data_IF_785442571172
#
_entry.id   IF_785442571172
#
_cell.length_a   1.000
_cell.length_b   1.000
_cell.length_c   1.000
_cell.angle_alpha   90.00
_cell.angle_beta   90.00
_cell.angle_gamma   90.00
#
_symmetry.space_group_name_H-M   'P 1'
#
loop_
_entity.id
_entity.type
_entity.pdbx_description
1 polymer ?
#
# COMPACT_ATOMS: atom_id res chain seq x y z
N UNK A 1 -20.43 -42.48 46.48
CA UNK A 1 -20.19 -40.90 45.63
C UNK A 1 -19.04 -41.05 45.15
N UNK A 2 -18.04 -41.52 45.53
CA UNK A 2 -16.46 -40.99 45.08
C UNK A 2 -16.19 -42.03 44.01
N UNK A 3 -16.72 -42.77 43.42
CA UNK A 3 -16.51 -43.78 42.15
C UNK A 3 -16.84 -42.68 40.85
N UNK A 4 -18.05 -41.89 41.07
CA UNK A 4 -18.73 -41.29 40.29
C UNK A 4 -18.15 -39.61 39.84
N UNK A 5 -17.49 -38.94 41.08
CA UNK A 5 -16.61 -38.24 41.16
C UNK A 5 -15.04 -38.04 40.23
N UNK A 6 -14.75 -39.31 40.66
CA UNK A 6 -13.87 -39.65 39.80
C UNK A 6 -13.69 -39.70 38.33
N UNK A 7 -15.08 -40.78 37.74
CA UNK A 7 -15.40 -41.04 36.59
C UNK A 7 -15.68 -39.89 35.70
N UNK A 8 -16.22 -38.71 36.31
CA UNK A 8 -16.65 -37.18 35.82
C UNK A 8 -15.29 -36.50 35.21
N UNK A 9 -13.97 -36.42 36.56
CA UNK A 9 -13.06 -35.57 36.58
C UNK A 9 -12.06 -36.64 35.17
N UNK A 10 -12.15 -37.85 35.12
CA UNK A 10 -11.58 -38.23 34.06
C UNK A 10 -11.77 -38.28 32.50
N UNK A 11 -13.12 -37.97 32.37
CA UNK A 11 -14.41 -37.55 31.29
C UNK A 11 -14.21 -36.15 31.38
N UNK A 12 -13.97 -35.06 32.15
CA UNK A 12 -13.47 -33.55 31.90
C UNK A 12 -11.95 -33.74 31.37
N UNK A 13 -11.34 -33.97 31.96
CA UNK A 13 -9.79 -34.33 31.48
C UNK A 13 -9.49 -34.72 30.05
N UNK A 14 -10.07 -36.03 29.27
CA UNK A 14 -10.33 -36.50 28.61
C UNK A 14 -11.02 -35.12 27.26
N UNK A 15 -12.11 -35.11 27.32
CA UNK A 15 -12.46 -33.23 26.44
C UNK A 15 -11.49 -32.42 26.40
N UNK A 16 -10.74 -32.20 27.33
CA UNK A 16 -10.40 -31.18 27.40
C UNK A 16 -8.68 -30.83 26.58
N UNK A 17 -8.57 -32.74 26.81
CA UNK A 17 -7.26 -32.86 25.78
C UNK A 17 -7.48 -32.93 24.39
N UNK A 18 -8.53 -33.91 24.16
CA UNK A 18 -9.61 -33.66 22.75
C UNK A 18 -9.51 -32.26 22.25
N UNK A 19 -10.13 -31.31 22.82
CA UNK A 19 -9.97 -30.42 21.96
C UNK A 19 -8.78 -29.75 22.19
N UNK A 20 -7.71 -29.43 22.72
CA UNK A 20 -6.77 -29.37 23.00
C UNK A 20 -5.90 -29.82 21.95
N UNK A 21 -5.83 -31.11 21.25
CA UNK A 21 -5.67 -31.92 20.11
C UNK A 21 -6.03 -31.55 18.72
N UNK A 22 -7.59 -31.10 19.24
CA UNK A 22 -8.06 -30.34 17.40
C UNK A 22 -7.49 -28.93 17.45
N UNK A 23 -7.60 -27.86 18.46
CA UNK A 23 -7.34 -26.81 18.13
C UNK A 23 -5.34 -26.68 18.22
N UNK A 24 -4.21 -27.69 17.91
CA UNK A 24 -3.41 -28.02 17.91
C UNK A 24 -2.98 -28.31 16.60
N UNK A 25 -4.12 -28.93 15.72
CA UNK A 25 -3.88 -29.78 14.73
C UNK A 25 -4.43 -28.69 13.63
N UNK A 26 -5.53 -27.44 14.29
CA UNK A 26 -5.71 -26.43 13.22
C UNK A 26 -4.43 -25.36 12.86
N UNK A 27 -3.71 -25.42 13.96
CA UNK A 27 -2.43 -24.63 14.03
C UNK A 27 -1.53 -24.65 12.87
N UNK A 28 -1.12 -25.94 12.95
CA UNK A 28 -0.25 -26.97 11.70
C UNK A 28 -0.64 -26.76 10.33
N UNK A 29 -2.05 -26.55 10.17
CA UNK A 29 -2.61 -26.39 8.64
C UNK A 29 -2.71 -24.83 8.12
N UNK A 30 -1.88 -23.63 8.89
CA UNK A 30 -2.08 -22.93 8.39
C UNK A 30 -0.82 -22.55 7.89
N UNK A 31 -0.65 -22.48 6.44
CA UNK A 31 0.70 -21.95 5.89
C UNK A 31 1.12 -20.46 6.22
N UNK A 32 2.19 -20.21 7.20
CA UNK A 32 2.90 -19.02 7.82
C UNK A 32 3.57 -18.33 6.44
N UNK A 33 2.70 -17.86 5.17
CA UNK A 33 3.12 -17.44 4.23
C UNK A 33 3.01 -15.92 4.64
N UNK A 34 4.01 -15.03 5.53
CA UNK A 34 4.39 -14.14 5.46
C UNK A 34 5.43 -13.75 4.30
N UNK A 35 5.02 -13.76 3.17
CA UNK A 35 5.49 -12.89 1.76
C UNK A 35 5.96 -11.84 2.31
N UNK A 36 7.21 -11.48 3.32
CA UNK A 36 7.60 -10.60 3.51
C UNK A 36 7.91 -9.23 2.31
N UNK A 37 7.28 -8.87 1.89
CA UNK A 37 7.68 -7.91 0.41
C UNK A 37 9.01 -7.04 1.00
N UNK A 38 10.03 -7.38 0.55
CA UNK A 38 11.36 -7.05 0.56
C UNK A 38 11.66 -5.72 -0.83
N UNK A 39 12.40 -4.45 -0.13
CA UNK A 39 12.69 -3.33 -0.75
C UNK A 39 13.79 -3.55 -1.79
N UNK A 40 14.31 -2.51 -2.15
CA UNK A 40 15.44 -2.28 -2.93
C UNK A 40 16.90 -3.36 -2.32
N UNK A 41 17.63 -4.17 -3.12
CA UNK A 41 18.58 -4.93 -2.50
C UNK A 41 18.42 -6.19 -1.93
N UNK A 42 16.75 -5.83 -1.48
CA UNK A 42 15.99 -7.09 -0.27
C UNK A 42 16.14 -8.68 -0.97
N UNK A 43 16.62 -9.51 -0.19
CA UNK A 43 16.12 -11.06 -0.81
C UNK A 43 14.62 -11.23 -1.22
N UNK A 44 14.72 -11.89 -2.35
CA UNK A 44 13.59 -12.37 -3.31
C UNK A 44 13.40 -13.90 -3.99
N UNK A 45 12.83 -14.49 -4.27
CA UNK A 45 12.21 -15.59 -4.82
C UNK A 45 11.55 -15.78 -6.28
N UNK A 46 10.33 -14.86 -5.94
CA UNK A 46 9.18 -14.55 -7.12
C UNK A 46 9.25 -13.33 -7.09
N UNK A 47 8.43 -12.81 -8.23
CA UNK A 47 8.58 -11.65 -8.65
C UNK A 47 7.43 -10.90 -7.44
N UNK A 48 6.68 -11.17 -6.53
CA UNK A 48 5.61 -10.95 -5.87
C UNK A 48 6.41 -10.66 -4.73
N UNK A 49 7.88 -10.78 -4.81
CA UNK A 49 8.46 -10.66 -3.21
C UNK A 49 8.89 -9.24 -2.98
N UNK A 50 8.92 -8.39 -3.89
CA UNK A 50 9.51 -7.04 -4.40
C UNK A 50 8.39 -5.95 -4.48
N UNK A 51 8.46 -4.95 -3.55
CA UNK A 51 7.43 -3.70 -3.31
C UNK A 51 7.70 -3.15 -4.55
N UNK A 52 6.52 -2.63 -5.00
CA UNK A 52 6.27 -1.61 -6.18
C UNK A 52 6.35 -2.66 -7.56
N UNK A 53 7.07 -1.93 -8.06
CA UNK A 53 7.74 -2.15 -9.40
C UNK A 53 8.95 -2.50 -9.76
N UNK A 54 9.66 -2.90 -8.64
CA UNK A 54 10.95 -3.89 -8.10
C UNK A 54 10.67 -5.16 -8.91
N UNK A 55 11.76 -5.36 -9.80
CA UNK A 55 11.57 -7.07 -9.87
C UNK A 55 12.71 -8.03 -9.54
N UNK A 56 12.72 -9.26 -9.07
CA UNK A 56 13.50 -10.05 -8.51
C UNK A 56 14.31 -11.11 -9.44
N UNK A 57 15.98 -10.37 -9.49
CA UNK A 57 16.97 -10.25 -10.80
C UNK A 57 17.76 -11.13 -9.50
N UNK A 58 18.47 -12.31 -9.73
CA UNK A 58 19.18 -12.55 -9.17
C UNK A 58 19.24 -12.69 -7.96
N UNK A 59 17.93 -12.87 -6.86
CA UNK A 59 17.66 -13.32 -5.97
C UNK A 59 17.63 -11.76 -5.11
N UNK A 60 17.48 -11.19 -5.74
CA UNK A 60 17.55 -9.46 -4.98
C UNK A 60 16.42 -8.56 -5.91
N UNK A 61 15.81 -7.58 -4.93
CA UNK A 61 14.60 -6.60 -5.77
C UNK A 61 15.38 -5.85 -6.34
N UNK A 62 15.31 -5.69 -7.77
CA UNK A 62 16.29 -4.22 -8.45
C UNK A 62 15.28 -3.68 -9.44
N UNK A 63 15.62 -2.75 -9.83
CA UNK A 63 15.25 -2.06 -10.46
C UNK A 63 14.86 -2.78 -12.45
N UNK A 64 13.58 -2.27 -13.07
CA UNK A 64 13.50 -2.84 -14.61
C UNK A 64 14.19 -2.41 -15.42
N UNK A 65 14.85 -2.81 -15.97
CA UNK A 65 15.63 -2.34 -17.12
C UNK A 65 15.56 -2.30 -18.58
N UNK A 66 13.78 -2.53 -18.60
CA UNK A 66 13.29 -2.35 -19.76
C UNK A 66 12.27 -1.61 -19.58
N UNK A 67 11.92 -1.19 -18.44
CA UNK A 67 11.11 -0.27 -18.15
C UNK A 67 11.77 1.21 -17.52
N UNK A 68 12.95 0.97 -17.44
CA UNK A 68 13.97 2.06 -17.23
C UNK A 68 13.48 2.99 -15.72
N UNK A 69 12.88 2.03 -14.62
CA UNK A 69 13.11 2.67 -13.41
C UNK A 69 14.31 2.65 -12.43
N UNK A 70 14.27 3.67 -11.64
CA UNK A 70 15.63 4.41 -10.98
C UNK A 70 15.32 4.31 -9.55
N UNK A 71 14.13 3.10 -8.80
CA UNK A 71 13.90 3.22 -7.60
C UNK A 71 15.01 3.09 -6.83
N UNK A 72 16.07 1.85 -6.93
CA UNK A 72 17.15 1.03 -6.27
C UNK A 72 18.48 2.09 -6.77
N UNK A 73 18.63 2.74 -7.59
CA UNK A 73 19.87 3.39 -8.02
C UNK A 73 19.80 4.99 -7.73
N UNK A 74 18.77 5.19 -7.19
CA UNK A 74 18.85 6.85 -6.46
C UNK A 74 19.15 6.77 -5.07
N UNK A 75 19.29 5.71 -4.26
CA UNK A 75 19.93 5.54 -3.07
C UNK A 75 18.58 5.79 -2.53
N UNK A 76 18.01 4.76 -1.89
CA UNK A 76 16.69 3.91 -1.32
C UNK A 76 16.74 5.70 0.14
N UNK A 77 15.51 6.19 -0.55
CA UNK A 77 15.56 7.64 0.29
C UNK A 77 13.95 8.31 -0.11
N UNK A 78 13.42 8.24 1.20
CA UNK A 78 12.32 9.40 1.51
C UNK A 78 12.02 9.89 0.23
N UNK A 79 10.04 10.33 -0.21
CA UNK A 79 9.68 11.03 0.07
C UNK A 79 10.22 12.21 -0.09
N UNK A 80 10.14 13.00 -0.75
CA UNK A 80 10.76 14.35 -0.87
C UNK A 80 10.10 15.32 0.36
N UNK A 81 10.18 15.63 1.64
CA UNK A 81 9.98 16.08 2.75
C UNK A 81 9.81 17.47 1.78
N UNK A 82 8.57 18.28 2.17
CA UNK A 82 8.68 19.95 1.05
C UNK A 82 8.72 20.54 2.59
N UNK A 83 9.88 21.27 2.90
CA UNK A 83 9.47 22.32 3.62
C UNK A 83 8.71 23.15 3.58
N UNK A 84 8.59 23.91 4.39
CA UNK A 84 7.36 25.23 4.33
C UNK A 84 7.76 26.26 3.23
N UNK A 85 8.25 26.22 1.85
CA UNK A 85 8.75 27.38 0.76
C UNK A 85 8.61 26.64 -0.49
N UNK A 86 8.01 27.27 -1.50
CA UNK A 86 8.14 26.96 -2.60
C UNK A 86 8.21 25.75 -3.67
N UNK A 87 6.52 24.98 -3.41
CA UNK A 87 6.31 24.40 -4.85
C UNK A 87 6.68 24.74 -6.09
N UNK A 88 8.21 24.25 -6.92
CA UNK A 88 8.29 25.02 -7.91
C UNK A 88 7.30 23.56 -8.77
N UNK A 89 6.07 23.90 -9.41
CA UNK A 89 6.56 22.71 -10.42
C UNK A 89 7.01 23.08 -11.70
N UNK A 90 8.29 22.58 -11.72
CA UNK A 90 8.63 22.81 -13.49
C UNK A 90 8.58 21.66 -13.70
N UNK A 91 7.53 20.88 -14.60
CA UNK A 91 7.65 20.10 -15.27
C UNK A 91 5.39 19.77 -15.58
N UNK A 92 5.14 18.70 -16.39
CA UNK A 92 3.83 18.12 -16.46
C UNK A 92 3.76 17.02 -15.57
N UNK A 93 3.31 16.83 -14.31
CA UNK A 93 3.05 15.54 -13.58
C UNK A 93 1.91 15.35 -14.61
N UNK A 94 2.59 13.50 -15.11
CA UNK A 94 1.82 12.54 -15.60
C UNK A 94 1.45 11.78 -14.45
N UNK A 95 0.54 11.73 -13.64
CA UNK A 95 0.21 10.67 -13.08
C UNK A 95 -0.53 9.41 -14.62
N UNK A 96 0.18 8.74 -14.53
CA UNK A 96 -0.32 7.01 -15.27
C UNK A 96 -1.49 6.65 -14.66
N UNK A 97 -2.80 7.13 -14.41
CA UNK A 97 -3.64 6.78 -14.06
C UNK A 97 -4.27 6.83 -15.43
N UNK A 98 -3.93 6.02 -16.62
CA UNK A 98 -4.60 6.12 -17.98
C UNK A 98 -5.15 4.81 -17.82
N UNK A 99 -6.13 5.46 -18.20
CA UNK A 99 -8.09 4.25 -18.77
C UNK A 99 -8.48 3.24 -18.02
N UNK A 100 -8.65 4.05 -16.85
CA UNK A 100 -9.93 3.17 -15.52
C UNK A 100 -8.69 2.60 -14.52
N UNK A 101 -8.34 3.37 -13.61
CA UNK A 101 -8.09 2.83 -12.13
C UNK A 101 -9.71 2.80 -11.41
N UNK A 102 -9.19 1.75 -10.41
CA UNK A 102 -10.75 1.68 -9.54
C UNK A 102 -11.18 3.19 -8.68
N UNK A 103 -12.32 3.21 -8.32
CA UNK A 103 -12.59 4.14 -7.84
C UNK A 103 -11.64 4.81 -6.76
N UNK A 104 -12.15 6.42 -6.69
CA UNK A 104 -11.29 7.24 -5.91
C UNK A 104 -10.65 6.69 -4.26
N UNK A 105 -9.69 7.30 -3.63
CA UNK A 105 -9.64 6.53 -2.46
C UNK A 105 -10.26 6.87 -1.18
N UNK A 106 -10.29 8.03 -1.66
CA UNK A 106 -11.22 8.89 -0.48
C UNK A 106 -12.98 8.96 -0.11
N UNK A 107 -13.66 8.43 -1.28
CA UNK A 107 -15.12 8.20 -1.37
C UNK A 107 -15.20 7.16 -2.14
N UNK A 108 -14.35 5.99 -2.67
CA UNK A 108 -15.18 4.86 -3.55
C UNK A 108 -16.01 5.07 -4.81
N UNK A 109 -15.75 6.19 -5.17
CA UNK A 109 -16.66 6.43 -6.48
C UNK A 109 -15.55 6.51 -7.77
N UNK A 110 -16.94 6.97 -8.57
CA UNK A 110 -15.92 7.59 -10.09
C UNK A 110 -16.36 8.71 -9.87
N UNK A 111 -15.53 10.06 -10.54
CA UNK A 111 -15.66 11.25 -10.80
C UNK A 111 -15.94 11.28 -12.29
N UNK A 112 -16.72 12.03 -12.77
CA UNK A 112 -16.79 12.29 -14.16
C UNK A 112 -16.11 13.69 -14.63
N UNK A 113 -15.21 13.46 -15.44
CA UNK A 113 -14.70 14.52 -16.14
C UNK A 113 -14.79 16.42 -15.94
N UNK A 114 -16.38 16.24 -15.55
CA UNK A 114 -16.37 17.87 -15.40
C UNK A 114 -16.67 18.07 -13.67
N UNK A 115 -16.20 17.52 -13.44
CA UNK A 115 -15.82 17.79 -11.73
C UNK A 115 -14.98 17.80 -11.09
N UNK A 116 -14.20 19.28 -10.48
CA UNK A 116 -13.10 19.83 -10.26
C UNK A 116 -12.72 18.91 -9.18
N UNK A 117 -11.80 17.62 -9.39
CA UNK A 117 -11.22 16.68 -8.53
C UNK A 117 -9.87 16.41 -9.06
N UNK A 118 -9.06 16.38 -7.54
CA UNK A 118 -7.81 15.83 -7.91
C UNK A 118 -7.26 14.49 -6.70
N UNK A 119 -6.13 14.07 -7.56
CA UNK A 119 -5.10 13.06 -6.95
C UNK A 119 -4.01 13.68 -6.60
N UNK A 120 -3.89 13.45 -5.35
CA UNK A 120 -2.45 14.04 -4.32
C UNK A 120 -1.73 12.77 -4.49
N UNK A 121 0.06 13.17 -4.65
CA UNK A 121 1.34 12.16 -4.26
C UNK A 121 0.64 11.67 -2.78
N UNK A 122 1.51 10.69 -2.74
CA UNK A 122 1.56 9.86 -1.34
C UNK A 122 1.95 10.86 -0.13
N UNK A 123 2.82 11.57 -0.45
CA UNK A 123 3.27 12.22 1.12
C UNK A 123 2.26 13.81 0.88
N UNK A 124 1.46 14.03 -0.21
CA UNK A 124 1.24 15.35 -0.38
C UNK A 124 -0.75 14.86 0.69
N UNK A 125 -0.76 13.74 0.01
CA UNK A 125 -2.35 12.91 0.77
C UNK A 125 -2.30 12.60 1.96
N UNK A 126 -1.28 12.34 2.35
CA UNK A 126 -0.54 12.10 4.07
C UNK A 126 -1.88 10.79 4.37
N UNK A 127 -2.04 9.98 4.05
CA UNK A 127 -2.50 8.86 4.51
C UNK A 127 -4.48 9.35 4.84
N UNK A 128 -5.22 9.99 3.24
CA UNK A 128 -6.30 10.83 3.28
C UNK A 128 -6.67 11.78 4.68
N UNK A 129 -5.43 12.53 5.14
CA UNK A 129 -5.86 13.55 5.90
C UNK A 129 -6.34 14.90 5.31
N UNK A 130 -6.49 15.05 3.85
CA UNK A 130 -6.81 16.09 2.97
C UNK A 130 -7.99 15.45 1.85
N UNK A 131 -8.46 14.47 2.03
CA UNK A 131 -9.84 14.04 1.66
C UNK A 131 -10.70 14.84 1.46
N UNK A 132 -11.57 15.38 0.58
CA UNK A 132 -12.48 16.13 0.63
C UNK A 132 -12.16 17.59 1.23
N UNK A 133 -11.28 17.83 0.87
CA UNK A 133 -10.80 19.43 1.47
C UNK A 133 -10.91 19.93 -0.14
N UNK A 134 -10.82 21.37 0.20
CA UNK A 134 -10.60 22.07 -1.26
C UNK A 134 -8.95 22.69 -1.27
N UNK A 135 -8.47 22.25 -2.62
CA UNK A 135 -7.01 23.09 -2.74
C UNK A 135 -7.20 23.96 -3.71
N UNK A 136 -6.22 24.65 -3.79
CA UNK A 136 -6.21 26.16 -4.84
C UNK A 136 -4.87 25.64 -5.66
N UNK A 137 -5.06 25.73 -6.73
CA UNK A 137 -4.14 25.34 -8.10
C UNK A 137 -3.71 26.61 -8.54
N UNK A 138 -3.02 27.22 -8.74
CA UNK A 138 -2.43 28.24 -9.33
C UNK A 138 -1.73 27.66 -10.40
N UNK A 139 -1.65 28.34 -11.59
CA UNK A 139 -1.06 28.15 -12.65
C UNK A 139 0.13 29.41 -13.06
N UNK A 140 1.07 29.00 -13.64
CA UNK A 140 2.16 29.86 -13.99
C UNK A 140 1.84 31.49 -14.92
N UNK A 141 0.38 31.34 -15.16
CA UNK A 141 0.10 32.26 -15.91
C UNK A 141 -0.98 32.74 -15.04
N UNK A 142 -0.86 32.42 -13.48
CA UNK A 142 -1.15 33.38 -12.38
C UNK A 142 -3.18 32.84 -11.86
N UNK A 143 -3.58 32.27 -13.52
CA UNK A 143 -4.83 31.98 -12.97
C UNK A 143 -4.73 31.02 -12.37
N UNK A 144 -6.14 31.10 -11.35
CA UNK A 144 -6.21 29.62 -10.02
C UNK A 144 -7.23 29.03 -10.61
N UNK A 145 -7.65 27.83 -9.66
CA UNK A 145 -8.70 27.10 -9.52
C UNK A 145 -9.16 26.13 -8.35
N UNK A 146 -10.02 25.99 -7.69
CA UNK A 146 -10.46 25.43 -6.33
C UNK A 146 -10.78 23.80 -6.96
N UNK A 147 -10.30 22.67 -6.30
CA UNK A 147 -10.61 21.27 -6.79
C UNK A 147 -10.45 20.52 -5.37
N UNK A 148 -11.39 19.87 -5.30
CA UNK A 148 -11.49 18.77 -3.79
C UNK A 148 -10.36 17.16 -4.34
N UNK A 149 -9.84 17.22 -2.60
CA UNK A 149 -9.00 15.77 -3.26
C UNK A 149 -9.92 14.55 -2.86
N UNK A 150 -9.71 13.87 -4.01
CA UNK A 150 -10.48 12.67 -4.06
C UNK A 150 -9.51 11.10 -3.82
N UNK A 151 -8.14 11.82 -4.32
CA UNK A 151 -7.41 10.07 -4.59
C UNK A 151 -5.71 10.30 -4.19
N UNK A 152 -5.32 9.38 -4.41
CA UNK A 152 -3.61 9.37 -4.18
C UNK A 152 -2.94 8.81 -5.29
N UNK A 153 -1.96 9.73 -5.93
CA UNK A 153 -1.46 9.09 -7.11
C UNK A 153 -0.08 8.46 -6.80
N UNK A 154 -0.03 7.34 -6.39
CA UNK A 154 0.91 6.03 -6.23
C UNK A 154 2.75 6.25 -6.97
N UNK A 155 2.01 6.96 -8.07
CA UNK A 155 3.00 6.79 -9.14
C UNK A 155 3.35 7.96 -10.10
N UNK A 156 3.07 9.13 -9.42
CA UNK A 156 3.23 10.46 -10.10
C UNK A 156 4.75 10.02 -11.00
N UNK A 157 5.05 10.25 -12.06
CA UNK A 157 6.36 10.74 -12.90
C UNK A 157 5.97 11.74 -13.43
N UNK A 158 7.23 12.80 -12.67
CA UNK A 158 7.91 14.21 -13.40
C UNK A 158 8.56 13.86 -14.50
N UNK A 159 7.76 15.02 -15.77
CA UNK A 159 8.60 15.43 -16.52
C UNK A 159 8.94 16.25 -17.12
#
# INVERSE_FOLDING_TARGET
>A
KSQAVSFLLHMANLVLWASLSLLFNTITLLPLSTNAISSCNGPCKTLNDCSGQLICINGKCNDDPDVGTTICSKGGSTSPTPSTGSCQSSGNLICNGGDGGGPSACDEIFHENTERVVALSTGWYNRGSRCGKMIRITAKNGRSVTAKVVDECDSCQWL
#
